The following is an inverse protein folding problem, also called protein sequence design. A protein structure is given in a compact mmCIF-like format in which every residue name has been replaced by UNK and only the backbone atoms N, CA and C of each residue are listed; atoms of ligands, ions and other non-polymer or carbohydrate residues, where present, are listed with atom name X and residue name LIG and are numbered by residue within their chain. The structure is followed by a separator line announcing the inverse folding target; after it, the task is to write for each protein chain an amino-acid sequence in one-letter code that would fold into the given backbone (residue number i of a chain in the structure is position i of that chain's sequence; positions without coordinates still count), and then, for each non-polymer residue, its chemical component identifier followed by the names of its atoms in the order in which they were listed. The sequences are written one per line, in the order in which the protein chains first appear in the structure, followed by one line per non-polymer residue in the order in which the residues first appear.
data_IF_684867939408
#
_entry.id   IF_684867939408
#
_cell.length_a   1.000
_cell.length_b   1.000
_cell.length_c   1.000
_cell.angle_alpha   90.00
_cell.angle_beta   90.00
_cell.angle_gamma   90.00
#
_symmetry.space_group_name_H-M   'P 1'
#
loop_
_entity.id
_entity.type
_entity.pdbx_description
1 polymer ?
#
# COMPACT_ATOMS: atom_id res chain seq x y z
N UNK A 1 6.02 -25.45 10.52
CA UNK A 1 4.61 -24.67 10.08
C UNK A 1 4.78 -24.47 8.23
N UNK A 2 3.56 -24.68 7.67
CA UNK A 2 3.32 -23.69 6.38
C UNK A 2 3.05 -22.52 6.83
N UNK A 3 3.45 -21.41 6.38
CA UNK A 3 3.80 -20.23 6.54
C UNK A 3 2.03 -19.55 6.02
N UNK A 4 1.59 -18.82 6.59
CA UNK A 4 -0.06 -18.71 5.93
C UNK A 4 0.76 -17.74 4.37
N UNK A 5 0.27 -18.60 3.44
CA UNK A 5 -0.05 -18.00 1.85
C UNK A 5 -1.36 -17.22 1.84
N UNK A 6 -1.42 -16.29 1.45
CA UNK A 6 -2.62 -15.46 0.93
C UNK A 6 -2.43 -15.15 -0.49
N UNK A 7 -3.36 -15.16 -1.30
CA UNK A 7 -3.19 -15.12 -2.88
C UNK A 7 -4.58 -14.16 -3.57
N UNK A 8 -4.31 -12.84 -3.71
CA UNK A 8 -5.66 -12.17 -4.00
C UNK A 8 -5.29 -11.27 -5.67
N UNK A 9 -6.44 -11.77 -6.60
CA UNK A 9 -6.57 -11.04 -8.21
C UNK A 9 -7.69 -10.10 -7.85
N UNK A 10 -7.10 -8.77 -7.64
CA UNK A 10 -8.03 -7.78 -7.55
C UNK A 10 -8.08 -6.96 -9.33
N UNK A 11 -9.33 -6.78 -9.78
CA UNK A 11 -9.53 -6.72 -11.13
C UNK A 11 -10.75 -5.65 -11.40
N UNK A 12 -10.31 -4.47 -11.96
CA UNK A 12 -12.00 -3.40 -12.34
C UNK A 12 -12.28 -3.10 -11.27
N UNK A 13 -11.40 -2.69 -10.21
CA UNK A 13 -12.06 -2.50 -8.95
C UNK A 13 -11.33 -1.06 -8.36
N UNK A 14 -12.19 -0.71 -7.37
CA UNK A 14 -11.69 0.88 -6.99
C UNK A 14 -11.78 0.56 -5.37
N UNK A 15 -10.59 0.45 -4.79
CA UNK A 15 -10.79 1.05 -3.44
C UNK A 15 -9.89 2.14 -2.77
N UNK A 16 -11.31 2.72 -2.25
CA UNK A 16 -11.42 4.56 -2.16
C UNK A 16 -11.54 4.19 -0.65
N UNK A 17 -10.88 5.86 0.01
CA UNK A 17 -11.55 6.55 0.78
C UNK A 17 -11.70 5.66 2.27
N UNK A 18 -10.76 4.56 2.62
CA UNK A 18 -10.31 3.70 3.77
C UNK A 18 -9.97 4.40 4.87
N UNK A 19 -10.02 4.26 5.90
CA UNK A 19 -9.56 4.42 7.50
C UNK A 19 -10.14 5.81 7.52
N UNK A 20 -11.40 6.06 7.45
CA UNK A 20 -12.13 7.28 8.22
C UNK A 20 -12.17 7.37 9.43
N UNK A 21 -11.93 6.65 10.64
CA UNK A 21 -11.75 6.58 11.70
C UNK A 21 -11.36 7.73 12.63
N UNK A 22 -11.37 7.99 13.15
CA UNK A 22 -10.62 8.88 14.08
C UNK A 22 -8.82 8.03 14.77
N UNK A 23 -8.88 6.63 15.02
CA UNK A 23 -7.65 5.92 15.25
C UNK A 23 -6.88 6.33 13.91
N UNK A 24 -7.00 6.37 12.81
CA UNK A 24 -6.93 6.03 11.62
C UNK A 24 -5.75 7.67 11.51
N UNK A 25 -6.31 8.83 12.44
CA UNK A 25 -5.63 9.80 12.27
C UNK A 25 -4.16 9.95 13.61
N UNK A 26 -3.98 8.51 14.22
CA UNK A 26 -3.02 8.38 14.64
C UNK A 26 -1.50 7.72 14.12
N UNK A 27 -0.40 7.96 14.30
CA UNK A 27 0.44 7.32 13.66
C UNK A 27 0.61 5.55 13.74
N UNK A 28 0.03 5.40 15.10
CA UNK A 28 0.51 4.31 15.18
C UNK A 28 -0.70 2.97 14.96
N UNK A 29 -2.06 3.51 13.96
CA UNK A 29 -2.95 2.56 12.90
C UNK A 29 -2.37 2.73 11.66
N UNK A 30 -2.04 1.81 11.29
CA UNK A 30 -2.17 1.65 9.25
C UNK A 30 -3.25 1.09 9.11
N UNK A 31 -4.02 2.58 8.44
CA UNK A 31 -5.41 2.25 7.64
C UNK A 31 -4.77 2.55 6.39
N UNK A 32 -4.48 1.43 5.38
CA UNK A 32 -3.72 1.42 4.28
C UNK A 32 -5.25 0.81 3.37
N UNK A 33 -5.45 1.57 2.24
CA UNK A 33 -5.82 0.59 1.07
C UNK A 33 -5.69 -0.96 0.97
N UNK A 34 -4.78 -1.64 0.88
CA UNK A 34 -4.40 -2.78 0.76
C UNK A 34 -2.98 -3.24 2.20
N UNK A 35 -2.86 -3.52 2.73
CA UNK A 35 -2.06 -3.85 3.93
C UNK A 35 -1.60 -5.40 3.71
N UNK A 36 -0.37 -5.90 3.48
CA UNK A 36 0.71 -7.11 2.82
C UNK A 36 0.66 -7.59 3.88
N UNK A 37 0.82 -9.07 4.17
CA UNK A 37 1.88 -9.41 5.25
C UNK A 37 2.38 -10.75 4.73
N UNK A 38 3.19 -11.66 5.35
CA UNK A 38 4.13 -12.77 5.49
C UNK A 38 4.36 -13.07 3.72
N UNK A 39 3.81 -14.01 3.34
CA UNK A 39 3.61 -14.84 1.75
C UNK A 39 3.10 -14.25 1.11
N UNK A 40 2.28 -13.37 1.43
CA UNK A 40 0.79 -12.27 0.53
C UNK A 40 1.11 -11.95 -1.08
N UNK A 41 0.60 -12.88 -2.01
CA UNK A 41 0.62 -12.01 -3.51
C UNK A 41 -0.46 -11.49 -3.77
N UNK A 42 -0.63 -10.36 -4.28
CA UNK A 42 -1.61 -9.84 -4.99
C UNK A 42 -1.61 -9.09 -5.84
N UNK A 43 -1.84 -9.42 -7.19
CA UNK A 43 -2.38 -9.05 -8.24
C UNK A 43 -3.27 -7.86 -8.73
N UNK A 44 -2.85 -6.50 -9.18
CA UNK A 44 -4.10 -5.49 -9.25
C UNK A 44 -3.89 -5.17 -11.05
N UNK A 45 -5.06 -5.38 -10.86
CA UNK A 45 -5.30 -5.36 -12.83
C UNK A 45 -6.38 -4.15 -13.10
N UNK A 46 -6.41 -3.56 -13.74
CA UNK A 46 -6.98 -1.90 -14.13
C UNK A 46 -7.75 -1.78 -13.10
N UNK A 47 -7.37 -1.34 -12.11
CA UNK A 47 -8.14 -1.04 -10.60
C UNK A 47 -7.33 0.44 -10.18
N UNK A 48 -8.07 0.93 -9.15
CA UNK A 48 -7.87 2.08 -8.61
C UNK A 48 -7.65 2.06 -7.14
N UNK A 49 -6.68 2.57 -6.43
CA UNK A 49 -6.47 2.87 -5.00
C UNK A 49 -6.62 4.36 -4.65
N UNK A 50 -7.40 4.83 -3.90
CA UNK A 50 -7.42 6.86 -4.03
C UNK A 50 -8.23 6.88 -2.64
N UNK A 51 -7.07 7.87 -2.48
CA UNK A 51 -8.03 8.60 -1.10
C UNK A 51 -7.38 8.15 0.01
N UNK A 52 -7.30 7.31 0.51
CA UNK A 52 -7.07 6.03 1.46
C UNK A 52 -6.27 7.35 2.74
N UNK A 53 -6.49 6.76 3.51
CA UNK A 53 -5.76 7.61 5.34
C UNK A 53 -4.46 7.31 5.49
N UNK A 54 -3.62 6.24 5.13
CA UNK A 54 -2.61 6.26 5.04
C UNK A 54 -1.97 5.66 3.24
N UNK A 55 -1.20 4.28 3.11
CA UNK A 55 -0.57 3.81 2.45
C UNK A 55 -1.92 3.56 1.03
N UNK A 56 -1.39 3.62 -0.05
CA UNK A 56 -2.38 3.08 -1.05
C UNK A 56 -2.37 1.45 -0.83
N UNK A 57 -1.05 1.33 -0.84
CA UNK A 57 -0.78 0.04 -0.67
C UNK A 57 0.62 -0.16 -0.04
N UNK A 58 0.95 -1.10 1.17
CA UNK A 58 1.74 -1.47 1.71
C UNK A 58 2.57 -2.51 2.14
N UNK A 59 3.67 -3.27 2.38
CA UNK A 59 4.36 -4.07 2.84
C UNK A 59 4.46 -3.64 4.18
N UNK A 60 4.24 -4.89 5.24
CA UNK A 60 4.23 -4.88 6.48
C UNK A 60 6.11 -4.78 6.86
N UNK A 61 6.49 -3.62 6.25
CA UNK A 61 7.90 -3.54 6.70
C UNK A 61 8.01 -2.17 7.55
N UNK A 62 9.53 -2.15 8.03
CA UNK A 62 9.83 -0.76 8.78
C UNK A 62 10.02 0.43 8.41
N UNK A 63 10.49 0.13 6.79
CA UNK A 63 10.29 1.32 6.42
C UNK A 63 8.81 1.40 5.60
N UNK A 64 7.80 1.20 5.84
CA UNK A 64 6.42 1.46 5.38
C UNK A 64 6.01 2.10 6.48
N UNK A 65 6.50 2.04 7.69
CA UNK A 65 5.99 2.39 8.96
C UNK A 65 5.52 1.28 9.93
N UNK A 66 5.65 0.13 9.60
CA UNK A 66 5.62 -1.04 10.75
C UNK A 66 6.87 -1.57 11.58
N UNK A 67 6.28 -1.63 12.90
CA UNK A 67 7.24 -1.98 14.00
C UNK A 67 8.41 -3.08 13.48
N UNK A 68 8.18 -4.13 12.79
CA UNK A 68 8.39 -5.55 12.45
C UNK A 68 8.80 -5.57 11.06
N UNK A 69 9.67 -6.24 10.31
CA UNK A 69 9.59 -6.45 9.15
C UNK A 69 9.80 -8.18 8.55
N UNK A 70 8.18 -8.20 8.05
CA UNK A 70 7.17 -9.65 8.36
C UNK A 70 6.93 -9.89 7.10
N UNK A 71 7.56 -9.36 5.97
CA UNK A 71 7.04 -9.32 4.28
C UNK A 71 8.16 -10.13 3.32
N UNK A 72 7.79 -11.12 2.78
CA UNK A 72 8.54 -12.07 1.90
C UNK A 72 7.76 -11.83 0.92
N UNK A 73 6.66 -11.56 0.62
CA UNK A 73 5.30 -11.71 -0.43
C UNK A 73 5.72 -10.89 -1.92
N UNK A 74 4.91 -10.44 -2.88
CA UNK A 74 4.89 -9.73 -4.44
C UNK A 74 3.73 -8.97 -4.63
N UNK A 75 3.08 -8.12 -5.32
CA UNK A 75 2.69 -7.68 -5.28
C UNK A 75 2.88 -6.85 -7.22
N UNK A 76 1.96 -7.85 -7.71
CA UNK A 76 2.07 -7.58 -9.09
C UNK A 76 1.10 -6.27 -9.88
N UNK A 77 1.52 -5.12 -10.74
CA UNK A 77 0.36 -4.25 -11.03
C UNK A 77 0.68 -4.29 -12.68
N UNK A 78 -0.71 -4.85 -13.47
CA UNK A 78 -0.53 -5.13 -15.02
C UNK A 78 -1.74 -3.87 -14.95
N UNK A 79 -1.83 -3.43 -16.65
CA UNK A 79 -2.46 -2.57 -16.65
C UNK A 79 -3.10 -1.28 -15.73
N UNK A 80 -2.06 -0.81 -15.37
CA UNK A 80 -1.93 0.41 -14.33
C UNK A 80 -0.96 1.52 -14.47
N UNK A 81 -1.66 2.55 -14.85
CA UNK A 81 -0.47 3.80 -14.43
C UNK A 81 -0.17 4.55 -13.24
N UNK A 82 0.21 5.39 -13.33
CA UNK A 82 0.33 6.58 -12.21
C UNK A 82 -0.78 7.28 -11.44
N UNK A 83 -1.70 7.38 -12.21
CA UNK A 83 -2.38 8.27 -12.16
C UNK A 83 -3.66 7.22 -11.24
N UNK A 84 -3.52 6.00 -11.09
CA UNK A 84 -4.68 4.82 -10.98
C UNK A 84 -4.43 4.78 -9.37
N UNK A 85 -3.02 4.88 -8.55
CA UNK A 85 -2.88 4.87 -7.14
C UNK A 85 -2.40 6.41 -6.68
N UNK A 86 -3.72 7.07 -6.06
CA UNK A 86 -2.98 8.40 -6.07
C UNK A 86 -4.12 9.09 -4.84
N UNK A 87 -3.86 10.03 -4.32
CA UNK A 87 -4.71 11.28 -2.92
C UNK A 87 -4.42 10.14 -2.04
N UNK A 88 -3.41 9.12 -2.00
CA UNK A 88 -3.83 8.18 -0.22
C UNK A 88 -2.92 9.26 0.29
N UNK A 89 -2.35 8.81 1.53
CA UNK A 89 -1.84 9.76 2.81
C UNK A 89 -2.84 10.61 3.21
N UNK A 90 -4.28 10.99 2.77
CA UNK A 90 -4.86 11.50 3.50
C UNK A 90 -4.58 12.02 4.92
N UNK A 91 -4.27 11.32 5.79
CA UNK A 91 -3.99 11.83 6.88
C UNK A 91 -2.85 12.72 7.14
N UNK A 92 -2.02 12.56 6.44
CA UNK A 92 -0.52 12.73 6.65
C UNK A 92 0.18 12.31 6.93
N UNK A 93 -0.32 10.68 7.71
CA UNK A 93 1.01 10.28 8.84
C UNK A 93 2.49 9.80 7.88
N UNK A 94 2.28 9.33 6.53
CA UNK A 94 3.75 9.13 5.49
C UNK A 94 4.27 9.56 5.23
N UNK A 95 3.89 10.93 5.47
CA UNK A 95 4.87 12.92 5.08
C UNK A 95 6.15 12.12 5.22
N UNK A 96 7.36 12.30 4.34
CA UNK A 96 8.56 12.32 4.16
C UNK A 96 8.80 10.21 4.38
N UNK A 97 8.12 10.46 3.63
CA UNK A 97 8.55 8.89 3.89
C UNK A 97 8.68 8.12 2.09
N UNK A 98 7.77 8.92 1.18
CA UNK A 98 8.59 8.56 -0.04
C UNK A 98 7.84 7.31 -0.79
N UNK A 99 8.19 6.55 -1.22
CA UNK A 99 7.79 5.58 -2.25
C UNK A 99 9.11 4.19 -2.13
N UNK A 100 9.56 3.84 -1.35
CA UNK A 100 10.89 3.28 -0.58
C UNK A 100 10.30 1.61 -0.82
N UNK A 101 11.69 1.03 -1.89
CA UNK A 101 11.52 -0.29 -2.65
C UNK A 101 12.15 -0.29 -4.10
N UNK A 102 12.18 -1.72 -4.48
CA UNK A 102 12.40 -1.96 -5.75
C UNK A 102 11.46 -2.20 -6.64
N UNK A 103 9.98 -1.08 -6.49
CA UNK A 103 9.22 -1.25 -7.21
C UNK A 103 8.41 -0.29 -8.44
N UNK A 104 7.71 -0.29 -9.11
CA UNK A 104 7.99 0.43 -10.98
C UNK A 104 6.67 1.51 -9.91
N UNK A 105 6.48 1.94 -9.23
CA UNK A 105 5.94 2.87 -8.63
C UNK A 105 6.84 3.94 -7.67
N UNK A 106 8.08 3.27 -7.32
CA UNK A 106 9.81 4.15 -6.83
C UNK A 106 10.10 5.13 -7.70
N UNK A 107 9.54 6.14 -7.99
CA UNK A 107 9.71 7.50 -9.27
C UNK A 107 9.38 8.89 -8.46
N UNK A 108 10.45 9.81 -9.38
CA UNK A 108 10.23 11.10 -8.40
C UNK A 108 9.15 12.03 -8.57
N UNK A 109 8.39 11.35 -9.16
CA UNK A 109 6.57 11.94 -9.65
C UNK A 109 5.47 11.23 -8.62
N UNK A 110 5.65 10.24 -7.78
CA UNK A 110 4.92 9.95 -6.89
C UNK A 110 5.08 10.35 -5.44
N UNK A 111 3.69 10.98 -4.99
CA UNK A 111 4.06 11.57 -3.78
C UNK A 111 4.10 10.45 -2.50
N UNK A 112 4.53 11.38 -1.33
CA UNK A 112 4.29 10.70 -0.27
C UNK A 112 2.82 9.51 -0.55
N UNK A 113 3.13 8.12 0.40
CA UNK A 113 1.89 7.44 1.05
C UNK A 113 1.36 6.59 -0.28
N UNK A 114 1.75 6.88 -1.66
CA UNK A 114 1.12 5.76 -2.12
C UNK A 114 1.23 4.29 -2.34
N UNK A 115 2.80 4.08 -2.47
CA UNK A 115 3.25 2.78 -3.07
C UNK A 115 4.18 2.50 -1.54
N UNK A 116 4.29 1.57 -0.53
CA UNK A 116 5.65 0.95 -0.13
C UNK A 116 5.25 -0.51 -0.21
N UNK A 117 6.49 -0.86 -1.07
CA UNK A 117 6.49 -2.19 -1.02
C UNK A 117 8.31 -2.30 -1.23
N UNK A 118 8.87 -3.74 -1.14
CA UNK A 118 10.31 -3.97 -1.23
C UNK A 118 10.80 -3.47 -2.43
#
# INVERSE_FOLDING_TARGET
MREAEAQAEIKNSLIQDNGTSEDCKKKEFACDGITMYFHAYVKLISSNILNNADWGISSMLKQCGADEDVFWGHAVFESMELADISGNNVTGNQNGMGNPGTHPWNRPGVPDGQVCLP
#
